data_IF_014161655434
#
_entry.id   IF_014161655434
#
_cell.length_a   1.000
_cell.length_b   1.000
_cell.length_c   1.000
_cell.angle_alpha   90.00
_cell.angle_beta   90.00
_cell.angle_gamma   90.00
#
_symmetry.space_group_name_H-M   'P 1'
#
loop_
_entity.id
_entity.type
_entity.pdbx_description
1 polymer ?
#
# COMPACT_ATOMS: atom_id res chain seq x y z
N UNK A 1 -17.93 -14.43 6.15
CA UNK A 1 -17.76 -14.13 7.41
C UNK A 1 -16.28 -14.61 8.21
N UNK A 2 -14.96 -13.60 7.52
CA UNK A 2 -13.92 -13.74 7.89
C UNK A 2 -12.83 -12.45 8.06
N UNK A 3 -12.11 -12.89 9.03
CA UNK A 3 -11.27 -11.77 8.94
C UNK A 3 -10.29 -11.97 8.15
N UNK A 4 -9.13 -11.06 7.62
CA UNK A 4 -7.69 -10.89 7.00
C UNK A 4 -6.92 -10.10 8.07
N UNK A 5 -6.13 -10.53 8.55
CA UNK A 5 -4.63 -9.53 9.23
C UNK A 5 -3.30 -10.16 8.99
N UNK A 6 -2.56 -8.67 9.35
CA UNK A 6 -3.09 -7.53 8.91
C UNK A 6 -3.35 -7.34 7.56
N UNK A 7 -3.57 -5.70 7.87
CA UNK A 7 -4.28 -5.00 6.68
C UNK A 7 -3.32 -4.79 5.71
N UNK A 8 -2.27 -4.13 6.09
CA UNK A 8 -1.20 -3.76 5.09
C UNK A 8 0.36 -5.04 5.73
N UNK A 9 0.95 -5.07 4.24
CA UNK A 9 1.73 -5.84 4.71
C UNK A 9 3.32 -5.73 3.78
N UNK A 10 4.07 -5.49 4.58
CA UNK A 10 5.40 -4.91 4.03
C UNK A 10 6.40 -6.09 3.62
N UNK A 11 6.62 -6.31 2.09
CA UNK A 11 7.52 -7.53 1.71
C UNK A 11 9.20 -7.07 2.52
N UNK A 12 9.36 -8.53 2.57
CA UNK A 12 11.20 -8.32 3.62
C UNK A 12 11.87 -8.46 2.47
N UNK A 13 12.98 -8.52 3.18
CA UNK A 13 14.52 -8.45 2.35
C UNK A 13 14.88 -10.02 0.81
N UNK A 14 14.17 -10.72 1.53
CA UNK A 14 14.04 -12.07 0.92
C UNK A 14 13.08 -11.94 0.04
N UNK A 15 11.81 -11.08 0.23
CA UNK A 15 10.99 -11.11 -1.18
C UNK A 15 9.44 -12.05 -0.88
N UNK A 16 9.34 -11.75 0.61
CA UNK A 16 8.56 -12.76 1.11
C UNK A 16 7.39 -11.69 2.26
N UNK A 17 6.04 -12.09 2.82
CA UNK A 17 5.19 -11.29 3.57
C UNK A 17 4.27 -12.00 3.55
N UNK A 18 3.04 -12.49 4.53
CA UNK A 18 2.26 -13.23 4.60
C UNK A 18 1.00 -12.29 5.34
N UNK A 19 0.06 -12.99 5.66
CA UNK A 19 -1.33 -12.74 6.48
C UNK A 19 -1.98 -14.28 6.91
N UNK A 20 -2.59 -13.68 7.89
CA UNK A 20 -3.89 -14.82 8.38
C UNK A 20 -5.48 -14.62 7.98
N UNK A 21 -5.85 -15.54 7.19
CA UNK A 21 -6.93 -15.56 7.00
C UNK A 21 -7.75 -16.33 8.14
N UNK A 22 -8.80 -15.63 9.07
CA UNK A 22 -9.15 -16.60 9.71
C UNK A 22 -10.81 -16.50 9.69
N UNK A 23 -11.59 -17.67 9.87
CA UNK A 23 -13.14 -18.14 9.71
C UNK A 23 -13.65 -17.42 10.89
N UNK A 24 -14.93 -16.93 10.75
CA UNK A 24 -16.18 -16.40 11.41
C UNK A 24 -17.03 -16.91 11.28
N UNK A 25 -17.27 -17.76 10.25
CA UNK A 25 -18.03 -18.67 9.59
C UNK A 25 -18.50 -20.01 11.04
N UNK A 26 -19.47 -20.79 10.84
CA UNK A 26 -19.58 -21.93 11.41
C UNK A 26 -19.68 -23.24 10.14
N UNK A 27 -19.44 -22.71 9.02
CA UNK A 27 -19.60 -23.71 7.64
C UNK A 27 -18.27 -23.33 6.95
N UNK A 28 -18.00 -24.35 6.55
CA UNK A 28 -16.70 -24.29 5.36
C UNK A 28 -16.93 -22.95 4.60
N UNK A 29 -15.66 -22.59 4.28
CA UNK A 29 -16.15 -21.11 3.09
C UNK A 29 -14.88 -21.55 2.00
N UNK A 30 -15.31 -20.99 0.81
CA UNK A 30 -14.17 -21.08 0.04
C UNK A 30 -13.67 -19.74 -0.73
N UNK A 31 -12.59 -19.58 0.05
CA UNK A 31 -11.25 -18.55 -0.27
C UNK A 31 -10.71 -18.24 -1.70
N UNK A 32 -11.34 -17.15 -2.55
CA UNK A 32 -10.53 -16.49 -3.30
C UNK A 32 -9.69 -15.44 -3.05
N UNK A 33 -8.26 -15.83 -3.63
CA UNK A 33 -7.35 -14.15 -3.27
C UNK A 33 -6.75 -13.84 -4.82
N UNK A 34 -7.48 -12.52 -4.87
CA UNK A 34 -7.13 -11.93 -6.26
C UNK A 34 -5.93 -11.23 -6.37
N UNK A 35 -4.85 -10.77 -7.09
CA UNK A 35 -4.09 -9.39 -7.03
C UNK A 35 -4.35 -8.55 -7.80
N UNK A 36 -4.28 -7.50 -7.53
CA UNK A 36 -4.41 -5.98 -8.60
C UNK A 36 -2.96 -5.08 -7.99
N UNK A 37 -2.50 -4.76 -9.25
CA UNK A 37 -1.46 -3.72 -9.17
C UNK A 37 -2.17 -2.42 -8.52
N UNK A 38 -1.44 -1.36 -8.08
CA UNK A 38 -2.32 -0.12 -7.74
C UNK A 38 -1.32 1.28 -8.48
N UNK A 39 -1.30 1.40 -9.83
CA UNK A 39 -0.75 2.56 -10.18
C UNK A 39 -1.61 4.04 -10.00
N UNK A 40 -0.53 5.02 -9.86
CA UNK A 40 -0.62 6.68 -9.45
C UNK A 40 -1.54 6.49 -7.74
N UNK A 41 -0.91 5.91 -6.95
CA UNK A 41 -1.53 5.65 -5.58
C UNK A 41 -1.59 7.05 -5.11
N UNK A 42 -2.65 7.01 -4.21
CA UNK A 42 -3.11 8.61 -3.34
C UNK A 42 -3.43 9.82 -4.61
N UNK A 43 -3.87 9.42 -5.95
CA UNK A 43 -3.92 10.62 -6.89
C UNK A 43 -5.15 9.89 -7.34
N UNK A 44 -5.75 11.01 -7.94
CA UNK A 44 -7.20 10.99 -8.61
C UNK A 44 -6.98 10.54 -9.71
N UNK A 45 -5.74 9.88 -10.10
CA UNK A 45 -5.90 8.74 -11.27
C UNK A 45 -5.54 7.56 -10.89
N UNK A 46 -5.21 7.43 -9.16
CA UNK A 46 -4.82 5.81 -8.87
C UNK A 46 -6.26 4.82 -9.71
N UNK A 47 -5.18 3.47 -10.17
CA UNK A 47 -6.19 2.77 -10.56
C UNK A 47 -5.30 1.31 -10.02
N UNK A 48 -6.77 0.37 -10.14
CA UNK A 48 -5.73 -1.40 -10.06
C UNK A 48 -6.36 -2.08 -10.98
N UNK A 49 -5.16 -2.98 -11.86
CA UNK A 49 -4.73 -3.14 -12.65
C UNK A 49 -4.90 -4.70 -11.94
N UNK A 50 -5.96 -5.54 -12.46
CA UNK A 50 -6.02 -7.31 -11.87
C UNK A 50 -4.87 -7.62 -12.94
N UNK A 51 -3.78 -8.44 -11.87
CA UNK A 51 -2.96 -9.34 -12.01
C UNK A 51 -3.28 -11.09 -12.58
N UNK A 52 -3.21 -11.32 -13.68
CA UNK A 52 -3.31 -12.75 -14.25
C UNK A 52 -2.49 -13.77 -13.51
N UNK A 53 -3.36 -14.71 -12.89
CA UNK A 53 -2.34 -16.11 -11.97
C UNK A 53 -1.58 -16.54 -12.77
N UNK A 54 0.11 -16.75 -12.46
CA UNK A 54 0.57 -17.61 -13.48
C UNK A 54 1.75 -16.85 -13.80
N UNK A 55 1.12 -15.06 -13.80
CA UNK A 55 2.47 -13.95 -14.08
C UNK A 55 3.28 -13.77 -13.06
N UNK A 56 4.67 -14.20 -13.45
CA UNK A 56 6.04 -14.61 -12.53
C UNK A 56 6.46 -13.44 -12.38
N UNK A 57 6.36 -12.02 -13.04
CA UNK A 57 6.84 -10.66 -12.69
C UNK A 57 6.00 -10.21 -11.64
N UNK A 58 5.32 -10.12 -11.35
CA UNK A 58 4.30 -9.65 -10.31
C UNK A 58 4.34 -10.37 -9.09
N UNK A 59 3.69 -10.11 -7.73
CA UNK A 59 3.40 -10.55 -6.23
C UNK A 59 2.75 -11.82 -6.69
N UNK A 60 3.39 -12.93 -6.09
CA UNK A 60 2.33 -14.06 -6.33
C UNK A 60 1.79 -14.30 -4.79
N UNK A 61 0.42 -15.15 -4.91
CA UNK A 61 -0.41 -15.34 -3.54
C UNK A 61 -0.18 -16.70 -3.66
N UNK A 62 0.32 -17.67 -2.44
CA UNK A 62 0.01 -18.85 -2.28
C UNK A 62 -0.59 -19.67 -1.00
N UNK A 63 -1.71 -19.85 -0.85
CA UNK A 63 -2.26 -20.80 -2.13
C UNK A 63 -3.29 -19.35 -2.69
N UNK A 64 -3.25 -19.48 -4.00
CA UNK A 64 -4.54 -18.32 -4.74
C UNK A 64 -5.65 -18.94 -4.17
N UNK A 65 -6.46 -20.19 -4.06
CA UNK A 65 -7.73 -20.06 -3.57
C UNK A 65 -7.22 -21.58 -2.65
N UNK A 66 -8.64 -21.63 -1.47
CA UNK A 66 -8.59 -22.76 -0.58
C UNK A 66 -10.11 -23.03 0.25
N UNK A 67 -10.21 -23.91 1.05
CA UNK A 67 -11.24 -23.84 1.34
C UNK A 67 -10.58 -23.59 2.83
N UNK A 68 -11.73 -22.95 3.99
CA UNK A 68 -11.14 -22.51 5.21
C UNK A 68 -12.27 -23.20 6.09
N UNK A 69 -11.60 -24.13 6.44
CA UNK A 69 -12.82 -24.53 7.50
C UNK A 69 -13.83 -23.84 8.79
N UNK A 70 -14.67 -24.65 8.94
CA UNK A 70 -15.29 -23.11 10.08
C UNK A 70 -14.37 -23.44 11.38
N UNK A 71 -14.48 -22.20 12.11
CA UNK A 71 -13.43 -21.68 13.07
C UNK A 71 -11.90 -21.71 12.99
N UNK A 72 -11.61 -22.01 11.73
CA UNK A 72 -9.83 -21.79 11.57
C UNK A 72 -9.56 -21.21 11.02
N UNK A 73 -8.07 -20.88 10.83
CA UNK A 73 -7.21 -20.32 10.14
C UNK A 73 -6.44 -20.53 8.78
N UNK A 74 -5.80 -20.08 7.72
CA UNK A 74 -4.83 -20.46 7.06
C UNK A 74 -3.55 -19.10 6.84
N UNK A 75 -2.95 -19.34 6.79
CA UNK A 75 -1.42 -18.45 6.59
C UNK A 75 -2.02 -18.33 4.95
N UNK A 76 -1.91 -17.16 4.45
CA UNK A 76 -1.37 -16.85 3.02
C UNK A 76 0.16 -16.39 2.58
N UNK A 77 1.03 -16.74 1.90
CA UNK A 77 2.34 -15.73 1.75
C UNK A 77 1.89 -15.27 0.78
N UNK A 78 2.92 -13.94 0.52
CA UNK A 78 3.13 -13.40 -0.90
C UNK A 78 4.81 -13.21 -0.73
N UNK A 79 5.00 -13.57 -1.98
CA UNK A 79 6.38 -13.88 -2.92
C UNK A 79 6.17 -13.14 -3.96
N UNK A 80 7.38 -11.56 -3.71
CA UNK A 80 7.93 -10.78 -4.88
C UNK A 80 8.70 -11.32 -5.59
N UNK A 81 8.64 -11.56 -6.60
CA UNK A 81 9.71 -12.77 -7.92
C UNK A 81 10.52 -12.00 -7.95
N UNK A 82 10.60 -10.81 -8.44
CA UNK A 82 11.57 -9.61 -9.24
C UNK A 82 11.68 -8.30 -8.55
N UNK A 83 12.58 -7.80 -7.54
CA UNK A 83 12.63 -6.66 -7.22
C UNK A 83 12.86 -5.50 -8.50
N UNK A 84 12.12 -4.61 -7.98
CA UNK A 84 12.67 -3.34 -9.39
C UNK A 84 12.78 -2.76 -8.86
N UNK A 85 13.50 -1.19 -9.81
CA UNK A 85 14.18 -0.24 -9.46
C UNK A 85 13.20 0.92 -8.58
N UNK A 86 11.65 0.57 -8.80
CA UNK A 86 10.51 1.58 -7.58
C UNK A 86 9.87 0.68 -6.94
N UNK A 87 9.62 0.98 -5.88
CA UNK A 87 8.24 0.48 -4.77
C UNK A 87 6.99 0.03 -5.78
N UNK A 88 6.80 -0.91 -5.58
CA UNK A 88 5.99 -1.35 -6.22
C UNK A 88 4.00 -1.80 -4.98
N UNK A 89 3.16 -1.27 -5.59
CA UNK A 89 2.01 -1.70 -3.92
C UNK A 89 0.97 -2.13 -5.22
N UNK A 90 0.62 -3.31 -4.24
CA UNK A 90 -0.57 -4.54 -4.89
C UNK A 90 -1.84 -4.07 -3.93
N UNK A 91 -3.03 -4.48 -4.43
CA UNK A 91 -4.18 -5.04 -3.33
C UNK A 91 -4.29 -6.51 -3.54
N UNK A 92 -4.42 -6.84 -2.38
CA UNK A 92 -4.67 -8.33 -2.71
C UNK A 92 -6.14 -8.44 -2.16
N UNK A 93 -7.36 -9.35 -2.66
CA UNK A 93 -8.72 -8.74 -2.66
C UNK A 93 -8.87 -10.49 -2.22
N UNK A 94 -9.33 -10.82 -0.90
CA UNK A 94 -9.66 -12.11 -0.44
C UNK A 94 -11.31 -11.93 0.04
N UNK A 95 -12.14 -12.78 -1.05
CA UNK A 95 -13.29 -13.46 -1.05
C UNK A 95 -14.17 -14.15 -1.05
N UNK A 96 -15.11 -14.49 -0.02
CA UNK A 96 -15.48 -15.62 -0.51
C UNK A 96 -16.05 -16.21 -1.64
N UNK A 97 -16.45 -17.64 -1.91
CA UNK A 97 -16.83 -17.51 -3.27
C UNK A 97 -17.52 -18.93 -3.17
N UNK A 98 -18.73 -18.98 -3.86
CA UNK A 98 -19.92 -20.63 -3.43
C UNK A 98 -18.92 -21.87 -3.77
N UNK A 99 -17.92 -22.33 -4.43
CA UNK A 99 -17.12 -23.49 -4.42
C UNK A 99 -15.50 -23.05 -5.24
N UNK A 100 -15.00 -24.09 -4.94
CA UNK A 100 -13.34 -24.14 -5.84
C UNK A 100 -13.74 -24.07 -7.14
N UNK A 101 -14.41 -24.44 -7.49
CA UNK A 101 -14.63 -25.52 -9.27
C UNK A 101 -15.46 -24.60 -9.37
N UNK A 102 -16.38 -23.43 -8.76
CA UNK A 102 -17.02 -22.35 -9.75
C UNK A 102 -17.99 -22.77 -10.77
N UNK A 103 -18.56 -23.97 -10.39
CA UNK A 103 -19.57 -24.98 -11.33
C UNK A 103 -20.76 -24.02 -11.12
N UNK A 104 -21.28 -22.77 -11.59
CA UNK A 104 -22.76 -22.53 -12.03
C UNK A 104 -23.27 -23.63 -12.45
N UNK A 105 -23.91 -23.48 -11.26
CA UNK A 105 -25.31 -24.52 -10.49
C UNK A 105 -26.31 -23.39 -10.88
N UNK A 106 -26.76 -24.02 -11.86
CA UNK A 106 -28.30 -23.45 -12.30
C UNK A 106 -29.38 -23.62 -10.99
N UNK A 107 -29.07 -22.91 -9.59
CA UNK A 107 -30.13 -22.84 -9.17
C UNK A 107 -30.79 -21.77 -9.01
N UNK A 108 -32.11 -22.02 -9.46
CA UNK A 108 -33.09 -20.93 -9.82
C UNK A 108 -33.78 -21.17 -8.27
N UNK A 109 -32.69 -20.63 -7.32
CA UNK A 109 -33.80 -20.48 -5.97
C UNK A 109 -33.73 -19.18 -5.88
N UNK A 110 -35.34 -18.75 -6.41
CA UNK A 110 -35.80 -17.22 -6.09
C UNK A 110 -36.14 -17.00 -5.04
N UNK A 111 -35.21 -17.39 -3.92
CA UNK A 111 -34.84 -16.76 -2.32
C UNK A 111 -34.01 -15.56 -2.31
N UNK A 112 -34.71 -14.98 -2.62
CA UNK A 112 -33.83 -13.46 -2.56
C UNK A 112 -33.22 -13.20 -1.63
N UNK A 113 -32.09 -13.84 -0.94
CA UNK A 113 -31.08 -13.67 0.77
C UNK A 113 -30.11 -13.06 -0.50
N UNK A 114 -30.15 -11.77 0.48
CA UNK A 114 -29.47 -10.50 0.30
C UNK A 114 -27.77 -10.90 1.31
N UNK A 115 -27.30 -11.89 -0.05
CA UNK A 115 -25.98 -12.13 0.69
C UNK A 115 -24.12 -10.88 0.75
N UNK A 116 -24.87 -10.49 1.80
CA UNK A 116 -23.45 -9.51 1.59
C UNK A 116 -22.23 -9.92 1.87
N UNK A 117 -21.43 -9.85 0.40
CA UNK A 117 -19.98 -10.50 0.30
C UNK A 117 -19.36 -9.00 0.69
N UNK A 118 -18.46 -9.66 2.15
CA UNK A 118 -17.23 -8.43 2.37
C UNK A 118 -16.27 -8.91 1.25
N UNK A 119 -15.21 -8.14 1.06
CA UNK A 119 -14.19 -8.26 0.12
C UNK A 119 -12.65 -7.42 0.82
N UNK A 120 -12.31 -8.37 1.61
CA UNK A 120 -10.97 -7.90 2.44
C UNK A 120 -10.11 -7.53 1.50
N UNK A 121 -9.42 -5.46 1.45
CA UNK A 121 -8.33 -5.50 0.28
C UNK A 121 -7.19 -5.34 1.36
N UNK A 122 -6.16 -6.24 0.93
CA UNK A 122 -5.19 -6.39 1.63
C UNK A 122 -4.25 -5.39 0.69
N UNK A 123 -3.15 -4.36 1.25
CA UNK A 123 -2.16 -3.93 0.83
C UNK A 123 -0.88 -4.31 1.00
N UNK A 124 -0.25 -4.21 0.17
CA UNK A 124 0.89 -5.33 -0.18
C UNK A 124 2.19 -4.68 -0.59
N UNK A 125 2.94 -3.98 -0.30
CA UNK A 125 4.17 -3.39 -0.64
C UNK A 125 5.05 -3.57 -0.69
N UNK A 126 6.03 -3.61 -1.97
CA UNK A 126 7.03 -4.47 -2.39
C UNK A 126 8.28 -3.44 -2.89
N UNK A 127 9.45 -3.35 -1.56
CA UNK A 127 10.75 -2.36 -1.40
C UNK A 127 11.83 -2.42 -2.55
N UNK A 128 11.97 -1.37 -3.36
CA UNK A 128 12.67 -1.45 -4.81
C UNK A 128 14.30 -2.00 -4.25
N UNK A 129 14.93 -2.70 -5.44
CA UNK A 129 16.21 -3.40 -4.76
C UNK A 129 17.02 -2.96 -4.23
N UNK A 130 17.36 -1.14 -4.43
CA UNK A 130 18.21 -0.45 -4.06
C UNK A 130 17.24 0.82 -3.60
N UNK A 131 16.73 0.67 -1.90
CA UNK A 131 15.99 2.09 -1.49
C UNK A 131 16.84 3.24 -1.51
N UNK A 132 15.75 4.14 -2.30
CA UNK A 132 16.51 5.95 -1.91
C UNK A 132 15.61 6.26 -1.55
N UNK A 133 15.57 7.47 -0.06
CA UNK A 133 14.63 8.06 0.14
C UNK A 133 15.41 9.03 -0.22
N UNK A 134 14.62 10.33 -1.30
CA UNK A 134 15.01 11.60 -1.40
C UNK A 134 14.01 12.87 -1.64
N UNK A 135 14.06 13.79 -1.34
CA UNK A 135 13.01 14.30 -1.23
C UNK A 135 13.61 16.06 -1.97
N UNK A 136 13.24 16.89 -2.81
CA UNK A 136 13.44 18.22 -3.20
C UNK A 136 12.34 18.94 -3.09
N UNK A 137 12.57 20.39 -3.75
CA UNK A 137 11.62 21.43 -3.76
C UNK A 137 12.59 21.49 -5.73
N UNK A 138 10.96 21.65 -6.00
CA UNK A 138 11.10 21.69 -7.68
C UNK A 138 11.66 22.87 -7.86
N UNK A 139 11.53 23.56 -9.48
CA UNK A 139 11.36 25.19 -10.03
C UNK A 139 9.89 25.73 -9.91
N UNK A 140 8.97 25.00 -9.57
CA UNK A 140 7.58 25.26 -8.82
C UNK A 140 7.28 25.58 -8.27
N UNK A 141 8.03 25.44 -7.02
CA UNK A 141 8.37 25.25 -5.31
C UNK A 141 7.57 24.63 -5.07
N UNK A 142 7.56 23.11 -5.49
CA UNK A 142 6.73 22.39 -4.55
C UNK A 142 7.65 21.36 -4.41
N UNK A 143 6.94 20.71 -3.24
CA UNK A 143 8.03 19.03 -2.65
C UNK A 143 8.09 18.22 -3.80
N UNK A 144 8.87 17.07 -4.38
CA UNK A 144 9.18 16.39 -4.82
C UNK A 144 9.48 14.96 -4.25
N UNK A 145 8.70 14.07 -4.37
CA UNK A 145 9.69 12.58 -4.56
C UNK A 145 10.17 12.30 -4.99
N UNK A 146 11.67 12.39 -5.37
CA UNK A 146 12.99 12.50 -6.15
C UNK A 146 13.33 11.06 -5.73
N UNK A 147 13.21 10.42 -4.91
CA UNK A 147 13.59 8.77 -4.40
C UNK A 147 13.10 7.57 -5.30
N UNK A 148 13.20 6.37 -4.88
CA UNK A 148 12.24 5.61 -5.49
C UNK A 148 11.52 4.56 -4.61
N UNK A 149 11.43 5.23 -3.39
CA UNK A 149 10.45 4.69 -2.35
C UNK A 149 9.15 5.87 -2.04
N UNK A 150 8.11 5.52 -1.24
CA UNK A 150 7.00 6.29 -0.50
C UNK A 150 7.91 7.00 0.43
N UNK A 151 7.32 8.05 1.04
CA UNK A 151 7.89 8.62 2.34
C UNK A 151 6.21 8.92 2.93
N UNK A 152 6.28 9.15 4.29
CA UNK A 152 5.13 9.37 4.89
C UNK A 152 5.71 10.45 5.83
N UNK A 153 5.19 11.85 4.76
CA UNK A 153 5.52 12.74 5.32
C UNK A 153 4.62 13.71 6.56
N UNK A 154 5.59 13.70 7.54
CA UNK A 154 4.98 13.98 9.16
C UNK A 154 4.65 15.30 8.86
N UNK A 155 5.61 16.21 9.21
CA UNK A 155 5.23 17.93 9.35
C UNK A 155 6.21 18.62 8.85
N UNK A 156 6.27 19.72 7.66
CA UNK A 156 6.95 20.82 7.06
C UNK A 156 7.32 22.06 8.18
N UNK A 157 8.38 22.03 8.29
CA UNK A 157 8.46 23.47 9.03
C UNK A 157 8.80 24.57 7.88
N UNK A 158 8.16 25.60 8.28
CA UNK A 158 9.02 26.98 7.27
C UNK A 158 9.68 27.88 8.42
N UNK A 159 10.56 28.07 8.03
CA UNK A 159 12.19 28.51 8.84
C UNK A 159 12.21 29.21 7.86
N UNK A 160 12.28 30.84 8.76
CA UNK A 160 13.13 31.93 8.03
C UNK A 160 14.96 32.13 8.69
N UNK A 161 15.80 32.85 7.91
CA UNK A 161 16.78 32.78 8.48
C UNK A 161 18.04 32.09 9.00
N UNK A 162 17.97 30.60 8.49
CA UNK A 162 18.54 29.42 8.77
C UNK A 162 18.13 29.50 10.02
N UNK A 163 17.01 29.96 10.93
CA UNK A 163 16.78 29.64 12.07
C UNK A 163 15.79 28.20 12.58
N UNK A 164 16.19 27.42 13.01
CA UNK A 164 15.54 26.12 13.76
C UNK A 164 14.10 26.68 15.05
N UNK A 165 14.35 28.13 15.19
CA UNK A 165 13.66 28.69 16.30
C UNK A 165 12.06 29.33 15.86
N UNK A 166 11.69 30.08 14.54
CA UNK A 166 11.06 30.61 14.03
C UNK A 166 10.50 30.29 12.84
N UNK A 167 10.00 28.70 13.31
CA UNK A 167 9.27 28.55 11.97
C UNK A 167 7.93 27.70 12.04
N UNK A 168 6.86 28.42 11.13
CA UNK A 168 5.62 27.68 11.03
C UNK A 168 5.65 26.29 10.75
N UNK A 169 5.02 25.80 12.06
CA UNK A 169 4.75 23.70 11.44
C UNK A 169 3.33 23.32 10.98
N UNK A 170 3.35 22.83 9.98
CA UNK A 170 2.27 22.44 9.40
C UNK A 170 2.48 20.79 9.28
N UNK A 171 1.08 20.23 10.14
CA UNK A 171 1.59 18.69 10.38
C UNK A 171 0.45 18.09 8.98
N UNK A 172 1.12 16.98 8.12
CA UNK A 172 0.61 16.50 6.68
C UNK A 172 0.25 15.16 6.94
N UNK A 173 1.17 14.74 7.54
CA UNK A 173 1.00 13.16 8.09
C UNK A 173 -0.11 12.02 6.76
N UNK A 174 0.50 12.41 5.21
CA UNK A 174 0.19 11.65 4.44
C UNK A 174 1.46 11.57 3.37
N UNK A 175 1.00 10.65 3.05
CA UNK A 175 2.75 9.46 2.11
C UNK A 175 2.68 10.56 1.00
N UNK A 176 3.92 10.47 0.01
CA UNK A 176 4.37 10.85 -0.73
C UNK A 176 5.19 10.04 -1.90
N UNK A 177 4.57 9.39 -3.11
CA UNK A 177 5.51 8.23 -3.56
C UNK A 177 6.47 9.09 -4.73
N UNK A 178 7.09 7.60 -5.39
CA UNK A 178 7.89 8.84 -6.26
C UNK A 178 7.61 9.10 -7.49
N UNK A 179 8.10 10.32 -7.73
CA UNK A 179 7.72 11.26 -8.71
C UNK A 179 6.55 12.41 -8.66
N UNK A 180 5.89 11.74 -7.26
CA UNK A 180 4.71 13.07 -6.80
C UNK A 180 5.58 14.16 -6.25
N UNK A 181 4.36 14.76 -6.81
CA UNK A 181 4.41 16.87 -6.28
C UNK A 181 3.53 16.75 -5.58
N UNK A 182 3.90 18.12 -4.09
CA UNK A 182 3.23 18.14 -3.33
C UNK A 182 2.86 19.37 -3.28
N UNK A 183 2.06 20.31 -3.46
CA UNK A 183 1.98 21.60 -2.86
C UNK A 183 2.27 22.28 -0.98
N UNK A 184 3.10 23.13 -1.37
CA UNK A 184 3.72 23.60 -0.17
C UNK A 184 2.62 24.92 0.03
N UNK A 185 2.70 25.03 1.30
CA UNK A 185 2.02 26.45 1.93
C UNK A 185 2.68 27.64 1.30
N UNK A 186 2.45 28.72 1.70
CA UNK A 186 2.34 29.90 1.53
C UNK A 186 4.21 30.36 1.96
N UNK A 187 5.20 30.17 0.93
CA UNK A 187 6.83 30.22 1.60
C UNK A 187 7.29 31.59 1.06
N UNK A 188 5.89 32.31 1.15
CA UNK A 188 6.51 33.87 0.81
C UNK A 188 7.46 34.30 2.13
N UNK A 189 8.23 34.83 2.72
CA UNK A 189 8.86 35.30 3.66
C UNK A 189 9.69 34.17 4.06
N UNK A 190 10.00 32.53 3.93
CA UNK A 190 10.86 31.81 4.48
C UNK A 190 11.87 31.57 3.61
N UNK A 191 13.15 31.07 4.05
CA UNK A 191 14.27 30.64 3.14
C UNK A 191 14.64 29.23 3.05
N UNK A 192 13.65 28.35 3.88
CA UNK A 192 13.85 26.73 4.04
C UNK A 192 12.92 26.31 4.49
N UNK A 193 12.45 25.00 4.00
CA UNK A 193 11.69 23.89 5.11
C UNK A 193 12.52 22.80 5.47
N UNK A 194 11.99 22.39 6.62
CA UNK A 194 12.33 21.17 7.44
C UNK A 194 11.07 20.08 7.27
N UNK A 195 11.45 18.80 6.58
CA UNK A 195 10.59 18.13 5.99
C UNK A 195 10.66 16.96 7.00
N UNK A 196 10.15 16.54 8.18
CA UNK A 196 10.23 15.13 8.71
C UNK A 196 9.16 14.44 8.16
N UNK A 197 9.68 13.04 8.08
CA UNK A 197 8.98 12.00 7.49
C UNK A 197 9.23 10.43 8.14
N UNK A 198 8.80 9.59 7.79
CA UNK A 198 8.59 7.95 8.27
C UNK A 198 9.17 7.15 7.20
N UNK A 199 10.21 6.42 7.11
CA UNK A 199 10.63 5.78 5.98
C UNK A 199 9.76 4.25 6.52
N UNK A 200 9.09 3.90 5.75
CA UNK A 200 8.59 2.71 6.15
C UNK A 200 9.28 1.14 5.68
N UNK A 201 10.42 1.71 5.25
CA UNK A 201 10.98 0.16 4.63
C UNK A 201 12.48 0.11 6.09
N UNK A 202 12.87 1.16 6.41
CA UNK A 202 14.17 1.33 7.57
C UNK A 202 13.20 1.30 9.05
N UNK A 203 12.01 1.35 9.09
CA UNK A 203 11.25 1.61 10.08
C UNK A 203 11.32 3.29 10.82
N UNK A 204 11.90 3.89 10.43
CA UNK A 204 12.37 5.04 11.30
C UNK A 204 11.45 5.95 10.73
N UNK A 205 12.52 7.16 11.59
CA UNK A 205 12.39 8.75 11.15
C UNK A 205 13.31 9.21 10.70
N UNK A 206 13.32 10.12 9.43
CA UNK A 206 14.42 11.30 8.83
C UNK A 206 13.78 12.32 8.88
N UNK A 207 14.21 13.35 8.49
CA UNK A 207 14.73 14.72 8.08
C UNK A 207 15.44 15.11 6.80
N UNK A 208 14.69 15.88 6.26
CA UNK A 208 15.24 16.67 5.31
C UNK A 208 15.47 18.47 5.57
N UNK A 209 16.23 18.90 5.02
CA UNK A 209 16.14 20.48 4.81
C UNK A 209 16.60 20.88 3.50
N UNK A 210 15.45 21.73 3.19
CA UNK A 210 15.59 21.85 1.58
C UNK A 210 15.79 23.57 1.89
N UNK A 211 15.96 24.15 0.86
CA UNK A 211 16.37 25.81 0.57
C UNK A 211 14.66 25.88 -0.30
N UNK A 212 14.42 26.98 -0.02
CA UNK A 212 12.79 27.73 -0.61
C UNK A 212 13.41 28.50 -1.16
N UNK A 213 12.95 29.93 -2.45
CA UNK A 213 13.28 30.81 -2.79
C UNK A 213 11.99 32.10 -2.88
#
# INVERSE_FOLDING_TARGET
>A
NMTVYPMAVSINSQGEGNVRVISKSNEVQYIKATVFRIDNPSTPQENEVEIKSGDANHLVVMPPKFALPAGSSKTVRFVAMEPEQKEKNYRVKFEAVPSIDDVATDKKDLSMQLTVNLIWGIVVSVPPQQPIAKLEVNAAQKLVNAGNQRLKILTIAYCKNNSKENCKIQTVNKNIFPGQERNLESISGYDKIVVKYNNWITKDNGEFELAVH
#
